data_IF_070155173130
#
_entry.id   IF_070155173130
#
_cell.length_a   1.000
_cell.length_b   1.000
_cell.length_c   1.000
_cell.angle_alpha   90.00
_cell.angle_beta   90.00
_cell.angle_gamma   90.00
#
_symmetry.space_group_name_H-M   'P 1'
#
loop_
_entity.id
_entity.type
_entity.pdbx_description
1 polymer ?
#
# COMPACT_ATOMS: atom_id res chain seq x y z
N UNK A 1 -6.16 -5.54 -3.21
CA UNK A 1 -6.87 -5.25 -3.81
C UNK A 1 -5.65 -5.41 -5.72
N UNK A 2 -6.98 -5.64 -6.72
CA UNK A 2 -5.90 -5.84 -7.97
C UNK A 2 -6.75 -4.38 -8.70
N UNK A 3 -5.99 -3.87 -9.74
CA UNK A 3 -6.61 -2.94 -10.28
C UNK A 3 -5.97 -3.13 -12.10
N UNK A 4 -6.40 -2.44 -12.96
CA UNK A 4 -6.02 -1.93 -14.18
C UNK A 4 -4.51 -0.54 -14.28
N UNK A 5 -3.74 -0.05 -14.90
CA UNK A 5 -3.23 0.93 -15.08
C UNK A 5 -3.89 1.89 -15.51
N UNK A 6 -4.01 2.70 -14.95
CA UNK A 6 -4.85 4.17 -15.32
C UNK A 6 -5.98 4.08 -13.92
N UNK A 7 -6.44 3.11 -13.54
CA UNK A 7 -7.31 3.24 -12.06
C UNK A 7 -6.93 4.02 -11.42
N UNK A 8 -8.46 4.37 -10.73
CA UNK A 8 -8.36 5.43 -9.19
C UNK A 8 -8.50 4.70 -8.16
N UNK A 9 -7.73 4.41 -7.19
CA UNK A 9 -8.21 4.42 -5.76
C UNK A 9 -8.55 5.20 -4.92
N UNK A 10 -10.06 5.27 -4.43
CA UNK A 10 -10.54 6.24 -3.66
C UNK A 10 -10.01 5.45 -2.14
N UNK A 11 -9.50 6.32 -0.63
CA UNK A 11 -9.40 5.88 0.21
C UNK A 11 -10.33 6.64 1.20
N UNK A 12 -11.33 6.35 1.73
CA UNK A 12 -12.74 6.57 2.56
C UNK A 12 -12.14 6.66 3.65
N UNK A 13 -12.29 7.97 4.53
CA UNK A 13 -11.88 7.74 5.90
C UNK A 13 -13.58 7.63 6.84
N UNK A 14 -13.87 6.69 6.64
CA UNK A 14 -15.63 6.10 7.63
C UNK A 14 -14.86 6.62 8.71
N UNK A 15 -14.08 6.09 9.63
CA UNK A 15 -13.72 6.33 11.09
C UNK A 15 -12.25 7.51 11.43
N UNK A 16 -12.75 8.37 12.09
CA UNK A 16 -11.71 9.39 12.36
C UNK A 16 -10.42 8.47 12.75
N UNK A 17 -9.34 8.76 12.88
CA UNK A 17 -7.61 8.27 12.91
C UNK A 17 -7.34 7.64 12.33
N UNK A 18 -7.85 7.63 10.37
CA UNK A 18 -7.13 7.11 9.95
C UNK A 18 -6.67 7.69 8.74
N UNK A 19 -5.37 7.40 7.82
CA UNK A 19 -5.12 8.23 6.96
C UNK A 19 -4.33 6.63 5.62
N UNK A 20 -4.27 7.65 4.51
CA UNK A 20 -3.30 6.22 3.71
C UNK A 20 -2.09 6.82 3.22
N UNK A 21 -1.10 5.99 3.19
CA UNK A 21 0.17 6.60 2.71
C UNK A 21 1.19 5.82 2.63
N UNK A 22 1.97 5.84 1.21
CA UNK A 22 2.54 4.78 0.74
C UNK A 22 3.90 4.16 1.82
N UNK A 23 4.12 3.06 1.43
CA UNK A 23 5.27 2.13 2.41
C UNK A 23 6.37 2.63 1.49
N UNK A 24 7.32 2.99 2.02
CA UNK A 24 9.29 3.16 1.85
C UNK A 24 9.38 1.75 0.97
N UNK A 25 9.87 1.63 -0.19
CA UNK A 25 10.35 0.69 -0.86
C UNK A 25 9.18 -0.57 -0.95
N UNK A 26 7.89 -0.34 -1.42
CA UNK A 26 6.96 -0.90 -1.68
C UNK A 26 5.99 -0.14 -2.48
N UNK A 27 6.41 0.83 -3.45
CA UNK A 27 5.89 1.49 -4.82
C UNK A 27 6.81 1.21 -5.84
N UNK A 28 6.32 0.53 -6.86
CA UNK A 28 7.21 0.31 -8.18
C UNK A 28 7.96 1.91 -8.95
N UNK A 29 9.30 1.76 -9.21
CA UNK A 29 10.23 2.67 -9.64
C UNK A 29 9.10 3.74 -10.62
N UNK A 30 9.58 4.89 -10.70
CA UNK A 30 8.97 5.67 -11.84
C UNK A 30 7.29 5.96 -11.19
N UNK A 31 6.79 5.58 -10.22
CA UNK A 31 5.49 5.79 -9.78
C UNK A 31 5.79 7.07 -8.71
N UNK A 32 4.72 7.66 -8.06
CA UNK A 32 4.83 8.63 -7.37
C UNK A 32 3.99 8.07 -6.21
N UNK A 33 4.81 8.43 -4.89
CA UNK A 33 4.06 7.53 -3.64
C UNK A 33 3.35 8.97 -2.94
N UNK A 34 2.14 8.26 -2.68
CA UNK A 34 1.26 9.29 -1.89
C UNK A 34 1.35 9.54 -0.40
N UNK A 35 0.85 10.61 0.42
CA UNK A 35 0.77 10.18 1.94
C UNK A 35 -0.43 11.23 2.50
N UNK A 36 -1.81 10.89 2.32
CA UNK A 36 -3.25 11.53 2.86
C UNK A 36 -2.68 12.18 4.55
N UNK A 37 -3.12 13.02 5.07
CA UNK A 37 -3.35 13.65 5.79
C UNK A 37 -4.25 12.71 6.89
N UNK A 38 -4.45 12.85 8.40
CA UNK A 38 -5.37 11.94 9.26
C UNK A 38 -6.63 12.49 9.02
N UNK A 39 -7.54 11.70 8.40
CA UNK A 39 -8.77 11.99 8.21
C UNK A 39 -9.49 12.58 6.78
N UNK A 40 -7.89 12.44 5.90
CA UNK A 40 -8.47 13.31 4.47
C UNK A 40 -8.67 11.69 3.96
N UNK A 41 -10.09 12.18 2.93
CA UNK A 41 -10.00 11.30 1.69
C UNK A 41 -8.89 11.51 0.38
N UNK A 42 -8.27 10.45 0.13
CA UNK A 42 -7.55 10.80 -0.75
C UNK A 42 -7.72 10.00 -2.43
N UNK A 43 -7.52 10.41 -3.43
CA UNK A 43 -7.79 9.36 -4.96
C UNK A 43 -6.22 9.35 -5.10
N UNK A 44 -5.98 8.15 -5.63
CA UNK A 44 -4.78 7.38 -6.08
C UNK A 44 -5.16 7.05 -7.76
N UNK A 45 -4.60 7.60 -8.45
CA UNK A 45 -4.54 7.03 -9.76
C UNK A 45 -3.43 6.45 -10.26
N UNK A 46 -3.06 5.10 -10.29
CA UNK A 46 -2.25 4.54 -10.28
C UNK A 46 -1.92 3.74 -11.55
N UNK A 47 -1.28 4.41 -12.21
CA UNK A 47 -0.76 4.48 -13.69
C UNK A 47 0.76 3.46 -14.30
N UNK A 48 1.60 3.36 -13.10
CA UNK A 48 3.13 2.49 -13.24
C UNK A 48 2.09 0.90 -12.78
N UNK A 49 2.37 -0.42 -13.29
CA UNK A 49 2.09 -1.86 -13.22
C UNK A 49 3.73 -2.19 -11.92
N UNK A 50 2.87 -3.15 -10.65
CA UNK A 50 3.52 -3.22 -9.78
C UNK A 50 2.69 -3.59 -8.69
N UNK A 51 3.43 -3.48 -7.13
CA UNK A 51 2.57 -3.50 -5.96
C UNK A 51 2.79 -2.37 -5.43
N UNK A 52 2.02 -1.79 -5.01
CA UNK A 52 1.90 -0.49 -4.17
C UNK A 52 0.94 -0.81 -2.68
N UNK A 53 2.63 -0.90 -1.49
CA UNK A 53 2.32 -1.25 -0.37
C UNK A 53 1.81 0.58 0.60
N UNK A 54 0.51 0.20 1.19
CA UNK A 54 0.61 1.20 1.61
C UNK A 54 -0.18 0.87 3.15
N UNK A 55 0.10 1.99 3.98
CA UNK A 55 -0.49 1.85 5.85
C UNK A 55 -1.02 3.20 6.16
N UNK A 56 -1.82 2.82 7.41
CA UNK A 56 -1.97 4.02 7.71
C UNK A 56 -1.26 4.16 9.36
N UNK A 57 -0.44 5.64 9.10
CA UNK A 57 0.54 5.47 9.91
C UNK A 57 0.53 5.38 11.40
N UNK A 58 -0.60 5.90 12.13
CA UNK A 58 -0.65 5.98 13.73
C UNK A 58 -1.11 4.36 14.32
N UNK A 59 -1.79 3.12 13.01
CA UNK A 59 -2.10 2.17 12.99
C UNK A 59 -1.30 0.69 12.35
N UNK A 60 0.03 1.23 12.06
CA UNK A 60 0.74 0.83 11.28
C UNK A 60 0.87 -0.45 11.74
N UNK A 61 1.93 -0.40 13.48
CA UNK A 61 1.90 -1.41 14.29
C UNK A 61 1.33 -2.21 14.64
N UNK A 62 -0.60 -2.19 14.64
CA UNK A 62 -1.85 -3.02 14.73
C UNK A 62 -1.95 -3.35 13.61
N UNK A 63 -1.78 -3.07 12.51
CA UNK A 63 -1.93 -4.47 11.23
C UNK A 63 -2.88 -3.68 10.18
N UNK A 64 -2.52 -2.00 10.26
CA UNK A 64 -3.53 -1.60 9.26
C UNK A 64 -2.33 -0.87 8.17
N UNK A 65 -2.43 -2.06 7.54
CA UNK A 65 -1.73 -2.14 6.31
C UNK A 65 -2.39 -2.61 4.92
N UNK A 66 -2.38 -2.27 3.39
CA UNK A 66 -2.79 -3.10 2.49
C UNK A 66 -2.04 -2.90 1.47
N UNK A 67 -2.51 -4.00 -0.03
CA UNK A 67 -1.65 -4.02 -0.85
C UNK A 67 -2.45 -3.85 -1.98
N UNK A 68 -2.29 -3.50 -2.40
CA UNK A 68 -2.62 -2.54 -4.35
C UNK A 68 -1.82 -3.87 -5.12
N UNK A 69 -2.55 -4.06 -6.48
CA UNK A 69 -1.71 -4.72 -7.25
C UNK A 69 -2.00 -4.45 -8.74
N UNK A 70 -1.33 -3.56 -9.58
CA UNK A 70 -1.66 -3.42 -10.73
C UNK A 70 -0.73 -3.85 -11.74
N UNK A 71 -2.02 -4.32 -12.43
CA UNK A 71 -1.11 -5.18 -13.70
C UNK A 71 -0.28 -6.65 -12.50
N UNK A 72 0.75 -6.34 -13.83
CA UNK A 72 2.01 -7.22 -13.55
C UNK A 72 2.85 -6.79 -11.81
N UNK A 73 3.60 -8.04 -11.10
CA UNK A 73 4.11 -7.65 -10.19
C UNK A 73 5.60 -7.68 -10.11
N UNK A 74 6.23 -6.59 -11.10
CA UNK A 74 7.63 -6.73 -11.47
C UNK A 74 8.26 -6.25 -10.19
N UNK A 75 7.77 -5.72 -9.26
CA UNK A 75 8.68 -4.90 -8.09
C UNK A 75 8.72 -6.29 -6.90
N UNK A 76 7.72 -6.82 -6.89
CA UNK A 76 7.56 -8.08 -5.76
C UNK A 76 8.79 -8.44 -4.63
N UNK A 77 9.85 -8.53 -5.26
CA UNK A 77 10.89 -9.05 -4.79
C UNK A 77 11.65 -7.74 -3.92
N UNK A 78 11.60 -6.79 -3.92
CA UNK A 78 11.73 -5.48 -3.41
C UNK A 78 10.50 -4.80 -2.41
N UNK A 79 9.49 -5.04 -2.85
CA UNK A 79 8.04 -5.31 -1.78
C UNK A 79 8.31 -6.14 -0.77
N UNK A 80 8.50 -7.39 -1.19
CA UNK A 80 9.18 -8.41 0.11
C UNK A 80 10.08 -7.53 0.86
N UNK A 81 10.81 -7.29 0.45
CA UNK A 81 12.50 -7.23 1.53
C UNK A 81 12.05 -5.77 2.10
N UNK A 82 11.30 -4.98 1.46
CA UNK A 82 10.91 -3.70 2.30
C UNK A 82 9.77 -3.92 3.75
N UNK A 83 8.78 -5.22 3.14
CA UNK A 83 7.84 -5.24 4.10
C UNK A 83 8.41 -6.07 5.53
N UNK A 84 9.49 -6.39 5.07
CA UNK A 84 10.51 -6.93 6.34
C UNK A 84 10.66 -5.73 7.89
N UNK A 85 10.77 -4.19 7.22
CA UNK A 85 10.70 -3.26 7.82
C UNK A 85 9.50 -3.08 8.73
N UNK A 86 8.63 -3.26 8.24
CA UNK A 86 6.93 -2.95 8.93
C UNK A 86 6.81 -3.64 10.57
N UNK A 87 6.19 -2.65 11.44
CA UNK A 87 6.63 -2.91 12.66
C UNK A 87 5.33 -3.98 13.07
N UNK A 88 5.50 -4.55 14.00
CA UNK A 88 4.24 -5.36 14.96
C UNK A 88 3.76 -6.41 13.97
N UNK A 89 2.40 -5.62 14.15
CA UNK A 89 1.73 -6.91 13.74
C UNK A 89 1.11 -6.68 12.03
N UNK A 90 1.62 -5.19 11.36
CA UNK A 90 2.29 -5.05 10.17
C UNK A 90 2.48 -5.79 9.36
N UNK A 91 3.60 -6.26 9.63
CA UNK A 91 4.50 -6.74 9.51
C UNK A 91 3.79 -8.63 8.91
N UNK A 92 3.37 -9.06 9.52
CA UNK A 92 2.44 -10.76 9.65
C UNK A 92 1.73 -10.21 8.53
N UNK A 93 0.54 -9.23 8.71
CA UNK A 93 -0.61 -8.76 7.84
C UNK A 93 0.26 -8.60 6.45
N UNK A 94 0.98 -8.03 6.29
CA UNK A 94 1.72 -7.44 4.49
C UNK A 94 2.52 -8.94 4.24
N UNK A 95 3.10 -10.15 5.00
CA UNK A 95 3.62 -11.08 4.37
C UNK A 95 2.34 -11.67 4.17
N UNK A 96 1.46 -11.88 4.77
CA UNK A 96 0.09 -12.89 4.42
C UNK A 96 -0.80 -12.04 3.26
N UNK A 97 -0.64 -11.02 3.00
CA UNK A 97 -1.16 -9.95 1.47
C UNK A 97 -0.09 -10.31 0.60
N UNK A 98 0.54 -10.59 0.81
CA UNK A 98 2.45 -10.83 -0.62
C UNK A 98 1.90 -12.50 -1.28
N UNK A 99 1.79 -13.14 -0.02
CA UNK A 99 1.21 -14.30 -0.82
C UNK A 99 -0.09 -14.12 -2.20
N UNK A 100 -0.86 -13.72 -1.65
CA UNK A 100 -1.96 -13.52 -2.09
C UNK A 100 -1.76 -12.47 -3.81
N UNK A 101 -0.34 -12.46 -3.93
CA UNK A 101 -0.17 -11.92 -5.24
C UNK A 101 0.42 -12.85 -6.06
N UNK A 102 -0.52 -12.73 -7.15
CA UNK A 102 -0.26 -13.95 -8.46
C UNK A 102 0.05 -12.87 -9.92
#
# INVERSE_FOLDING_TARGET
>A
LRVRAGDTVKFIATDRGHNAASITGMTPDGATPFNGRINQEIEVTLTVPGLYGYKCTPHTGMGMVGLIQVGAAGNRAAATTASARIPGLGKTVMADLLTRVR
#
